data_IF_989451231644
#
_entry.id   IF_989451231644
#
_cell.length_a   1.000
_cell.length_b   1.000
_cell.length_c   1.000
_cell.angle_alpha   90.00
_cell.angle_beta   90.00
_cell.angle_gamma   90.00
#
_symmetry.space_group_name_H-M   'P 1'
#
loop_
_entity.id
_entity.type
_entity.pdbx_description
1 polymer ?
#
# COMPACT_ATOMS: atom_id res chain seq x y z
N UNK A 1 -5.17 -21.36 -6.91
CA UNK A 1 -6.70 -21.23 -7.11
C UNK A 1 -7.05 -20.12 -6.10
N UNK A 2 -6.91 -20.79 -4.82
CA UNK A 2 -7.15 -20.06 -3.56
C UNK A 2 -6.85 -18.22 -3.80
N UNK A 3 -5.56 -18.17 -3.90
CA UNK A 3 -5.00 -16.93 -3.98
C UNK A 3 -5.99 -16.14 -4.83
N UNK A 4 -6.09 -16.49 -6.23
CA UNK A 4 -6.98 -15.75 -7.08
C UNK A 4 -8.01 -15.52 -7.08
N UNK A 5 -8.87 -16.66 -6.41
CA UNK A 5 -10.79 -15.85 -5.21
C UNK A 5 -9.94 -14.72 -4.54
N UNK A 6 -9.43 -14.90 -3.00
CA UNK A 6 -9.24 -14.12 -2.29
C UNK A 6 -8.91 -12.70 -2.74
N UNK A 7 -8.22 -12.69 -3.84
CA UNK A 7 -7.69 -11.28 -5.08
C UNK A 7 -8.44 -10.52 -5.39
N UNK A 8 -9.62 -11.80 -6.27
CA UNK A 8 -10.41 -11.33 -7.27
C UNK A 8 -11.92 -11.19 -6.79
N UNK A 9 -11.91 -11.51 -5.81
CA UNK A 9 -13.64 -11.72 -4.99
C UNK A 9 -14.24 -11.26 -3.97
N UNK A 10 -13.15 -12.53 -2.90
CA UNK A 10 -13.43 -11.64 -1.56
C UNK A 10 -12.78 -11.16 -0.61
N UNK A 11 -11.43 -10.36 -0.76
CA UNK A 11 -10.99 -9.36 -0.25
C UNK A 11 -11.87 -8.00 -0.76
N UNK A 12 -11.94 -7.94 -2.61
CA UNK A 12 -13.18 -6.69 -2.59
C UNK A 12 -14.61 -6.55 -1.80
N UNK A 13 -15.08 -8.02 -1.45
CA UNK A 13 -16.03 -7.57 -0.95
C UNK A 13 -15.82 -7.32 0.69
N UNK A 14 -14.62 -7.95 1.12
CA UNK A 14 -14.31 -7.40 2.82
C UNK A 14 -14.26 -6.25 2.81
N UNK A 15 -13.50 -5.51 1.40
CA UNK A 15 -13.36 -4.05 2.15
C UNK A 15 -14.30 -2.89 1.47
N UNK A 16 -15.23 -3.43 0.66
CA UNK A 16 -16.81 -2.65 0.85
C UNK A 16 -17.30 -3.12 2.22
N UNK A 17 -17.17 -4.43 2.38
CA UNK A 17 -18.06 -4.12 4.10
C UNK A 17 -17.44 -3.15 5.08
N UNK A 18 -16.18 -2.89 5.04
CA UNK A 18 -15.52 -2.16 5.58
C UNK A 18 -15.81 -0.59 5.18
N UNK A 19 -16.18 -0.08 4.46
CA UNK A 19 -16.35 1.03 4.00
C UNK A 19 -17.88 1.69 3.48
N UNK A 20 -18.81 0.57 3.80
CA UNK A 20 -20.00 0.88 3.64
C UNK A 20 -20.54 0.94 5.44
N UNK A 21 -19.43 0.91 6.33
CA UNK A 21 -19.78 0.83 7.74
C UNK A 21 -19.90 2.59 7.86
N UNK A 22 -20.84 3.06 7.95
CA UNK A 22 -21.33 4.50 8.41
C UNK A 22 -22.40 4.73 9.24
N UNK A 23 -22.52 5.60 10.02
CA UNK A 23 -23.60 5.58 11.03
C UNK A 23 -25.15 5.40 10.50
N UNK A 24 -25.26 6.04 9.43
CA UNK A 24 -26.49 5.78 8.39
C UNK A 24 -26.55 4.55 7.41
N UNK A 25 -25.41 3.71 7.58
CA UNK A 25 -25.79 2.49 7.22
C UNK A 25 -25.73 1.25 8.06
N UNK A 26 -25.85 1.72 9.21
CA UNK A 26 -26.84 0.58 10.15
C UNK A 26 -27.95 -0.04 9.89
N UNK A 27 -28.52 0.85 9.00
CA UNK A 27 -29.72 0.12 8.21
C UNK A 27 -30.25 0.34 6.71
N UNK A 28 -28.74 -0.22 6.12
CA UNK A 28 -28.53 -0.45 4.72
C UNK A 28 -28.68 -1.83 4.57
N UNK A 29 -30.02 -2.35 3.98
CA UNK A 29 -30.20 -3.99 3.49
C UNK A 29 -28.71 -4.30 2.86
N UNK A 30 -28.05 -3.46 2.30
CA UNK A 30 -27.23 -4.12 1.52
C UNK A 30 -25.95 -3.96 2.04
N UNK A 31 -25.84 -3.51 3.39
CA UNK A 31 -24.35 -3.70 4.00
C UNK A 31 -24.72 -4.94 4.84
N UNK A 32 -25.59 -5.39 5.37
CA UNK A 32 -26.21 -6.09 6.25
C UNK A 32 -26.68 -7.62 5.48
N UNK A 33 -26.66 -7.54 4.37
CA UNK A 33 -26.44 -8.85 3.19
C UNK A 33 -24.80 -9.01 2.89
N UNK A 34 -24.35 -7.75 2.89
CA UNK A 34 -22.91 -8.83 2.26
C UNK A 34 -22.09 -8.82 3.81
N UNK A 35 -22.83 -8.04 5.31
CA UNK A 35 -21.76 -9.29 6.27
C UNK A 35 -22.26 -10.18 6.51
N UNK A 36 -23.92 -10.81 6.26
CA UNK A 36 -24.65 -12.16 6.08
C UNK A 36 -23.48 -13.09 5.27
N UNK A 37 -23.41 -13.08 3.84
CA UNK A 37 -22.35 -13.29 3.12
C UNK A 37 -21.21 -13.99 3.17
N UNK A 38 -20.66 -12.45 4.30
CA UNK A 38 -18.91 -12.40 4.19
C UNK A 38 -18.84 -13.76 5.55
N UNK A 39 -19.52 -13.27 6.85
CA UNK A 39 -19.46 -13.88 7.72
C UNK A 39 -19.60 -15.29 8.07
N UNK A 40 -21.07 -15.57 7.05
CA UNK A 40 -21.47 -17.23 7.11
C UNK A 40 -21.18 -17.80 5.99
N UNK A 41 -20.42 -17.24 4.80
CA UNK A 41 -20.02 -18.46 4.19
C UNK A 41 -18.61 -18.04 4.05
N UNK A 42 -18.22 -17.03 3.72
CA UNK A 42 -16.69 -16.90 3.37
C UNK A 42 -15.71 -16.94 4.44
N UNK A 43 -15.74 -16.07 5.58
CA UNK A 43 -15.40 -16.40 6.48
C UNK A 43 -15.03 -17.61 7.02
N UNK A 44 -15.65 -18.43 7.33
CA UNK A 44 -16.15 -19.56 7.78
C UNK A 44 -15.01 -20.99 6.65
N UNK A 45 -15.50 -20.61 5.41
CA UNK A 45 -14.68 -21.26 4.25
C UNK A 45 -13.35 -21.06 4.30
N UNK A 46 -12.53 -19.74 4.56
CA UNK A 46 -11.28 -19.34 4.67
C UNK A 46 -10.75 -19.47 6.20
N UNK A 47 -11.41 -20.47 7.07
CA UNK A 47 -10.98 -20.96 8.44
C UNK A 47 -11.43 -22.03 7.99
N UNK A 48 -12.03 -22.70 7.82
CA UNK A 48 -11.18 -24.21 7.31
C UNK A 48 -10.71 -24.63 6.33
N UNK A 49 -10.07 -23.96 5.81
CA UNK A 49 -9.08 -24.30 4.79
C UNK A 49 -8.06 -23.55 4.97
N UNK A 50 -7.76 -22.68 6.20
CA UNK A 50 -6.60 -21.75 6.66
C UNK A 50 -5.41 -22.20 6.76
N UNK A 51 -4.70 -23.12 6.32
CA UNK A 51 -3.76 -24.11 5.96
C UNK A 51 -3.16 -23.86 4.57
N UNK A 52 -3.99 -23.52 3.84
CA UNK A 52 -3.45 -22.69 2.27
C UNK A 52 -2.90 -21.60 2.15
N UNK A 53 -2.52 -20.83 3.65
CA UNK A 53 -1.92 -19.94 3.70
C UNK A 53 -0.24 -19.95 4.73
N UNK A 54 -0.36 -21.15 5.03
CA UNK A 54 0.75 -21.43 5.40
C UNK A 54 2.30 -21.42 3.92
N UNK A 55 3.34 -20.71 4.43
CA UNK A 55 4.30 -20.76 3.40
C UNK A 55 4.04 -20.08 2.22
N UNK A 56 3.65 -18.59 2.77
CA UNK A 56 2.53 -18.47 1.02
C UNK A 56 3.37 -17.18 1.29
N UNK A 57 4.66 -16.64 1.53
CA UNK A 57 5.43 -15.54 1.68
C UNK A 57 5.06 -14.70 0.58
N UNK A 58 5.37 -15.35 -0.80
CA UNK A 58 5.30 -14.71 -2.20
C UNK A 58 3.82 -14.13 -2.40
N UNK A 59 3.21 -14.03 -1.59
CA UNK A 59 1.71 -13.61 -1.93
C UNK A 59 1.59 -12.64 -0.53
N UNK A 60 2.40 -12.04 0.05
CA UNK A 60 2.58 -11.30 1.67
C UNK A 60 1.48 -10.35 1.26
N UNK A 61 1.57 -8.99 0.30
CA UNK A 61 0.89 -8.24 0.11
C UNK A 61 -0.49 -8.33 -0.29
N UNK A 62 -1.04 -9.78 -0.51
CA UNK A 62 -2.67 -10.00 -0.63
C UNK A 62 -2.94 -10.60 0.86
N UNK A 63 -2.22 -11.23 1.81
CA UNK A 63 -2.19 -11.52 3.11
C UNK A 63 -2.15 -10.89 3.88
N UNK A 64 -1.36 -9.32 4.05
CA UNK A 64 -0.83 -8.09 4.64
C UNK A 64 -2.75 -7.56 4.10
N UNK A 65 -3.01 -6.81 3.13
CA UNK A 65 -3.98 -6.92 2.84
C UNK A 65 -5.86 -7.38 3.27
N UNK A 66 -5.54 -8.44 3.73
CA UNK A 66 -6.44 -9.54 4.08
C UNK A 66 -6.82 -9.55 5.48
N UNK A 67 -5.66 -9.58 6.13
CA UNK A 67 -5.41 -9.66 7.57
C UNK A 67 -5.95 -8.32 8.02
N UNK A 68 -5.45 -7.19 7.27
CA UNK A 68 -5.96 -5.76 8.24
C UNK A 68 -7.38 -5.49 7.72
N UNK A 69 -7.91 -5.38 6.54
CA UNK A 69 -9.22 -6.10 6.16
C UNK A 69 -10.22 -6.28 7.18
N UNK A 70 -10.14 -7.57 7.72
CA UNK A 70 -10.58 -8.35 8.01
C UNK A 70 -10.45 -7.96 10.07
N UNK A 71 -9.20 -7.66 10.14
CA UNK A 71 -9.37 -6.71 11.61
C UNK A 71 -10.07 -5.91 11.40
N UNK A 72 -10.03 -4.76 10.37
CA UNK A 72 -10.88 -3.93 10.72
C UNK A 72 -12.51 -3.67 10.36
N UNK A 73 -12.54 -4.82 10.01
CA UNK A 73 -14.07 -5.54 10.43
C UNK A 73 -14.66 -5.75 11.51
N UNK A 74 -13.91 -6.17 12.19
CA UNK A 74 -14.20 -6.41 14.26
C UNK A 74 -15.06 -5.35 14.47
N UNK A 75 -14.58 -4.00 14.33
CA UNK A 75 -15.17 -2.89 14.25
C UNK A 75 -16.20 -2.14 13.86
N UNK A 76 -16.38 -3.32 12.76
CA UNK A 76 -18.07 -2.82 12.39
C UNK A 76 -19.29 -3.02 13.06
N UNK A 77 -20.02 -1.52 13.43
CA UNK A 77 -21.18 -1.63 14.40
C UNK A 77 -22.31 -2.39 13.96
N UNK A 78 -22.20 -2.46 12.98
CA UNK A 78 -23.60 -3.68 11.87
C UNK A 78 -23.19 -5.10 12.26
N UNK A 79 -22.47 -5.09 12.68
CA UNK A 79 -21.86 -6.67 13.13
C UNK A 79 -22.71 -7.45 13.91
N UNK A 80 -23.44 -8.26 13.92
CA UNK A 80 -23.72 -9.01 15.31
C UNK A 80 -23.09 -10.02 16.41
N UNK A 81 -23.28 -10.53 17.40
CA UNK A 81 -22.09 -11.18 18.31
C UNK A 81 -21.64 -12.12 17.34
N UNK A 82 -22.39 -13.14 16.88
CA UNK A 82 -22.14 -14.25 15.83
C UNK A 82 -21.16 -13.96 14.49
N UNK A 83 -21.57 -13.24 14.01
CA UNK A 83 -20.73 -12.51 13.22
C UNK A 83 -19.20 -12.03 13.20
N UNK A 84 -19.22 -11.42 14.57
CA UNK A 84 -17.78 -11.18 14.88
C UNK A 84 -17.07 -12.00 15.44
N UNK A 85 -17.74 -13.36 15.91
CA UNK A 85 -17.17 -14.71 16.25
C UNK A 85 -16.84 -15.25 15.28
N UNK A 86 -16.97 -15.25 13.90
CA UNK A 86 -16.81 -15.73 12.82
C UNK A 86 -15.56 -14.97 12.07
N UNK A 87 -15.40 -13.39 12.66
CA UNK A 87 -14.32 -12.70 12.26
C UNK A 87 -13.15 -12.79 12.79
N UNK A 88 -13.56 -13.43 14.49
CA UNK A 88 -12.21 -13.36 14.87
C UNK A 88 -11.48 -15.42 15.45
N UNK A 89 -12.37 -15.88 14.49
CA UNK A 89 -12.05 -17.16 14.62
C UNK A 89 -11.24 -17.00 13.07
N UNK A 90 -11.25 -16.41 11.82
CA UNK A 90 -10.74 -16.67 10.95
C UNK A 90 -9.76 -15.50 11.24
N UNK A 91 -9.77 -14.40 12.01
CA UNK A 91 -8.09 -13.86 12.44
C UNK A 91 -7.32 -14.53 13.37
N UNK A 92 -7.67 -15.15 13.77
CA UNK A 92 -6.91 -16.64 14.34
C UNK A 92 -6.36 -17.18 13.87
N UNK A 93 -7.54 -18.04 12.74
CA UNK A 93 -6.77 -19.38 12.11
C UNK A 93 -5.73 -18.58 11.18
N UNK A 94 -5.78 -17.54 10.60
CA UNK A 94 -4.95 -17.01 9.30
C UNK A 94 -3.41 -16.58 10.30
N UNK A 95 -3.48 -15.86 11.46
CA UNK A 95 -2.72 -15.32 12.38
C UNK A 95 -2.15 -16.27 12.22
N UNK A 96 -1.98 -18.11 12.65
CA UNK A 96 -1.52 -19.21 13.13
C UNK A 96 -0.96 -19.77 11.91
N UNK A 97 -1.08 -19.15 10.56
CA UNK A 97 -0.60 -19.98 9.35
C UNK A 97 0.42 -19.13 9.02
N UNK A 98 0.65 -17.44 9.31
CA UNK A 98 1.56 -16.44 8.86
C UNK A 98 2.87 -16.61 10.07
N UNK A 99 3.99 -16.52 8.92
CA UNK A 99 5.58 -15.87 9.72
C UNK A 99 5.42 -15.06 10.51
N UNK A 100 5.73 -14.96 11.83
CA UNK A 100 6.01 -13.71 12.50
C UNK A 100 6.13 -12.29 12.36
N UNK A 101 7.38 -11.93 11.30
CA UNK A 101 7.66 -11.11 10.74
C UNK A 101 6.46 -10.17 10.37
N UNK A 102 5.52 -11.17 9.46
CA UNK A 102 4.49 -9.89 9.12
C UNK A 102 3.41 -9.29 10.19
N UNK A 103 3.23 -10.20 11.21
CA UNK A 103 2.80 -9.70 12.67
C UNK A 103 3.30 -7.91 12.89
N UNK A 104 4.32 -7.55 12.21
CA UNK A 104 4.60 -6.19 12.89
C UNK A 104 3.75 -5.21 12.76
N UNK A 105 2.96 -5.14 11.58
CA UNK A 105 2.53 -3.95 11.33
C UNK A 105 0.35 -4.41 12.26
N UNK A 106 0.00 -5.79 12.38
CA UNK A 106 -0.59 -5.87 13.20
C UNK A 106 -0.19 -5.25 14.15
N UNK A 107 0.79 -5.55 14.96
CA UNK A 107 0.99 -5.40 16.61
C UNK A 107 1.34 -3.94 16.65
N UNK A 108 1.28 -3.50 15.92
CA UNK A 108 1.21 -1.93 15.77
C UNK A 108 -0.16 -0.97 15.81
N UNK A 109 -1.16 -1.78 15.20
CA UNK A 109 -2.96 -2.06 15.54
C UNK A 109 -3.16 -2.22 16.15
N UNK A 110 -2.73 -3.07 17.34
CA UNK A 110 -2.78 -4.13 18.40
C UNK A 110 -2.47 -3.11 19.66
N UNK A 111 -1.38 -2.21 19.80
CA UNK A 111 -1.19 -1.86 20.51
C UNK A 111 -2.09 -0.36 20.70
N UNK A 112 -2.36 0.22 19.61
CA UNK A 112 -3.31 1.61 19.23
C UNK A 112 -4.66 1.16 19.78
N UNK A 113 -5.14 -0.02 19.27
CA UNK A 113 -6.67 -0.33 19.88
C UNK A 113 -6.49 -0.72 21.22
N UNK A 114 -5.65 -1.50 21.99
CA UNK A 114 -5.59 -1.77 23.33
C UNK A 114 -5.43 -0.33 24.38
N UNK A 115 -4.66 0.49 23.57
CA UNK A 115 -4.35 1.88 24.29
C UNK A 115 -5.76 2.98 24.21
N UNK A 116 -6.30 2.70 23.26
CA UNK A 116 -7.45 3.41 23.17
C UNK A 116 -9.02 2.77 23.93
N UNK A 117 -8.37 1.34 24.35
CA UNK A 117 -9.69 0.42 24.87
C UNK A 117 -10.71 0.76 24.26
N UNK A 118 -11.22 0.17 22.96
CA UNK A 118 -12.11 -0.13 21.61
C UNK A 118 -13.05 -1.18 22.75
N UNK A 119 -14.42 -0.86 22.30
CA UNK A 119 -15.18 -2.15 22.96
C UNK A 119 -14.87 -3.29 21.92
N UNK A 120 -14.05 -3.67 21.12
CA UNK A 120 -13.58 -5.12 20.55
C UNK A 120 -12.61 -5.69 21.11
N UNK A 121 -11.98 -5.07 22.47
CA UNK A 121 -10.76 -5.37 22.56
C UNK A 121 -10.21 -7.12 22.90
N UNK A 122 -11.17 -7.56 23.34
CA UNK A 122 -11.15 -9.21 23.48
C UNK A 122 -10.73 -10.18 22.46
N UNK A 123 -10.98 -9.68 21.14
CA UNK A 123 -10.15 -10.32 19.61
C UNK A 123 -8.88 -9.74 19.77
N UNK A 124 -7.91 -8.79 19.80
CA UNK A 124 -6.97 -8.47 19.80
C UNK A 124 -6.12 -8.89 20.75
N UNK A 125 -6.64 -8.74 21.96
CA UNK A 125 -5.96 -9.99 23.35
C UNK A 125 -5.71 -11.47 22.42
N UNK A 126 -6.98 -12.13 22.42
CA UNK A 126 -7.00 -13.62 21.73
C UNK A 126 -6.15 -14.01 20.94
N UNK A 127 -5.78 -12.54 19.64
CA UNK A 127 -4.91 -13.09 18.54
C UNK A 127 -3.42 -12.74 19.23
N UNK A 128 -3.34 -12.23 19.94
CA UNK A 128 -2.05 -11.72 19.94
C UNK A 128 -1.69 -12.63 21.30
N UNK A 129 -2.38 -13.44 22.22
CA UNK A 129 -1.81 -14.59 22.88
C UNK A 129 -1.62 -16.08 22.29
N UNK A 130 -2.55 -16.21 21.43
CA UNK A 130 -2.44 -17.39 20.53
C UNK A 130 -0.83 -17.02 19.55
N UNK A 131 -1.11 -16.17 18.97
CA UNK A 131 0.46 -15.82 18.21
C UNK A 131 2.16 -16.26 19.17
N UNK A 132 1.91 -15.49 20.24
CA UNK A 132 3.25 -15.53 21.20
C UNK A 132 3.52 -16.67 22.10
N UNK A 133 1.99 -17.65 22.09
CA UNK A 133 2.22 -18.73 22.35
C UNK A 133 2.84 -19.96 21.40
N UNK A 134 2.22 -19.83 20.17
CA UNK A 134 3.29 -20.60 18.87
C UNK A 134 4.45 -20.13 18.77
N UNK A 135 5.01 -18.84 19.02
CA UNK A 135 5.69 -18.05 18.38
C UNK A 135 7.16 -17.92 19.91
N UNK A 136 6.89 -18.50 20.73
CA UNK A 136 7.71 -18.42 22.12
C UNK A 136 8.69 -18.54 22.06
N UNK A 137 9.23 -19.40 20.96
CA UNK A 137 10.75 -19.45 20.88
C UNK A 137 11.35 -19.18 19.70
N UNK A 138 10.64 -18.16 18.85
CA UNK A 138 11.16 -17.12 17.58
C UNK A 138 11.78 -15.43 18.62
N UNK A 139 10.75 -15.62 19.50
CA UNK A 139 10.91 -14.48 19.99
C UNK A 139 11.91 -14.55 21.47
N UNK A 140 12.44 -15.67 21.74
CA UNK A 140 13.21 -15.79 22.71
C UNK A 140 14.54 -16.18 22.28
N UNK A 141 14.79 -17.28 21.85
CA UNK A 141 15.78 -18.24 21.28
C UNK A 141 15.87 -18.47 20.06
N UNK A 142 15.10 -18.15 19.14
CA UNK A 142 15.43 -18.59 17.28
C UNK A 142 14.10 -20.16 17.69
N UNK A 143 13.70 -20.00 16.83
CA UNK A 143 13.05 -21.64 15.38
C UNK A 143 13.49 -21.22 14.22
N UNK A 144 12.37 -22.34 13.45
CA UNK A 144 12.43 -22.11 11.79
C UNK A 144 12.17 -20.73 11.27
N UNK A 145 11.63 -19.59 12.06
CA UNK A 145 11.59 -18.29 11.18
C UNK A 145 12.78 -17.44 11.62
N UNK A 146 13.49 -18.21 12.00
CA UNK A 146 14.87 -17.26 12.50
C UNK A 146 14.70 -16.61 14.02
N UNK A 147 15.04 -15.41 14.53
CA UNK A 147 15.18 -14.74 15.52
C UNK A 147 14.19 -14.05 15.29
N UNK A 148 13.46 -12.90 16.23
CA UNK A 148 12.46 -11.85 16.44
C UNK A 148 14.01 -10.56 16.28
N UNK A 149 13.19 -9.65 15.03
CA UNK A 149 14.08 -8.51 14.98
C UNK A 149 13.72 -7.37 16.16
N UNK A 150 14.56 -6.45 16.26
CA UNK A 150 14.58 -5.21 17.42
C UNK A 150 13.50 -5.29 17.27
N UNK A 151 12.49 -4.52 15.98
CA UNK A 151 11.09 -4.09 16.24
C UNK A 151 10.39 -4.62 16.85
N UNK A 152 10.18 -6.02 16.48
CA UNK A 152 9.55 -6.93 16.95
C UNK A 152 9.86 -7.04 18.26
N UNK A 153 11.03 -6.92 19.16
CA UNK A 153 10.82 -7.14 20.63
C UNK A 153 10.57 -5.88 20.99
N UNK A 154 10.61 -4.80 20.34
CA UNK A 154 10.50 -3.84 21.44
C UNK A 154 8.60 -3.82 21.08
N UNK A 155 7.88 -3.77 19.80
CA UNK A 155 6.74 -4.03 19.86
C UNK A 155 5.83 -5.31 20.84
N UNK A 156 6.85 -6.37 21.33
CA UNK A 156 6.33 -6.89 22.31
C UNK A 156 6.39 -6.20 23.77
N UNK A 157 7.44 -5.65 24.04
CA UNK A 157 7.54 -4.91 24.97
C UNK A 157 6.47 -3.71 25.32
N UNK A 158 6.28 -2.93 24.04
CA UNK A 158 4.93 -1.84 24.25
C UNK A 158 3.76 -2.39 24.01
N UNK A 159 3.33 -3.73 23.93
CA UNK A 159 2.50 -4.62 23.78
C UNK A 159 2.02 -4.28 25.53
N UNK A 160 3.33 -4.97 25.92
CA UNK A 160 3.19 -5.50 27.07
C UNK A 160 2.70 -4.19 27.74
N UNK A 161 2.93 -3.57 27.61
CA UNK A 161 3.62 -1.97 28.44
C UNK A 161 1.88 -1.31 28.06
N UNK A 162 1.15 -1.19 27.36
CA UNK A 162 0.19 -1.02 26.57
C UNK A 162 -1.40 -2.10 27.57
N UNK A 163 -1.05 -3.15 27.38
CA UNK A 163 -1.78 -3.93 28.11
C UNK A 163 -1.81 -3.53 29.97
N UNK A 164 -0.70 -3.64 30.36
CA UNK A 164 -0.48 -3.40 31.65
C UNK A 164 -1.03 -2.29 32.27
N UNK A 165 -0.80 -1.03 31.71
CA UNK A 165 -1.33 0.33 32.14
C UNK A 165 -2.76 0.50 31.83
N UNK A 166 -3.45 -0.39 30.99
CA UNK A 166 -4.89 -0.07 30.63
C UNK A 166 -5.33 -0.96 31.26
N UNK A 167 -5.34 -1.90 32.08
CA UNK A 167 -5.20 -3.01 33.12
C UNK A 167 -5.37 -2.33 34.64
N UNK A 168 -4.08 -1.35 34.89
CA UNK A 168 -4.27 -0.67 36.00
C UNK A 168 -5.21 0.27 36.13
N UNK A 169 -5.53 1.12 35.19
CA UNK A 169 -6.72 2.33 35.06
C UNK A 169 -7.76 1.92 35.17
N UNK A 170 -8.37 0.90 35.03
CA UNK A 170 -9.56 0.14 34.92
C UNK A 170 -10.42 -0.49 36.33
N UNK A 171 -11.16 -0.64 36.70
CA UNK A 171 -12.22 -1.51 37.26
C UNK A 171 -11.87 -2.91 36.76
N UNK A 172 -11.96 -4.04 37.61
CA UNK A 172 -12.16 -5.38 37.09
C UNK A 172 -13.01 -5.36 36.48
N UNK A 173 -13.03 -5.97 35.47
CA UNK A 173 -13.79 -6.77 34.72
C UNK A 173 -13.30 -8.50 34.25
N UNK A 174 -14.22 -9.24 34.70
CA UNK A 174 -14.05 -10.56 34.53
C UNK A 174 -13.36 -10.92 33.01
N UNK A 175 -14.67 -10.30 32.23
CA UNK A 175 -14.01 -11.19 30.18
C UNK A 175 -12.48 -10.51 29.95
N UNK A 176 -12.59 -9.32 30.62
CA UNK A 176 -11.04 -8.54 30.00
C UNK A 176 -10.12 -9.04 30.73
N UNK A 177 -10.19 -9.35 31.62
CA UNK A 177 -8.93 -9.60 32.73
C UNK A 177 -8.42 -10.97 32.46
N UNK A 178 -9.66 -11.53 32.40
CA UNK A 178 -9.64 -13.44 31.96
C UNK A 178 -9.06 -13.47 30.46
N UNK A 179 -9.22 -12.57 29.53
CA UNK A 179 -8.43 -12.09 28.30
C UNK A 179 -6.89 -11.60 28.12
N UNK A 180 -6.96 -10.59 28.83
CA UNK A 180 -5.87 -9.93 29.24
C UNK A 180 -4.41 -10.38 30.02
N UNK A 181 -4.76 -11.12 31.12
CA UNK A 181 -3.58 -11.73 31.95
C UNK A 181 -2.88 -13.00 31.28
N UNK A 182 -3.15 -14.26 30.47
CA UNK A 182 -2.98 -14.81 29.58
C UNK A 182 -2.11 -14.33 28.56
N UNK A 183 -2.50 -12.90 27.49
CA UNK A 183 -2.15 -12.02 26.98
C UNK A 183 -0.71 -11.60 27.46
N UNK A 184 -0.58 -11.19 28.87
CA UNK A 184 0.76 -10.59 29.25
C UNK A 184 1.93 -11.88 29.96
N UNK A 185 1.18 -12.84 30.36
CA UNK A 185 2.04 -14.46 30.36
C UNK A 185 2.68 -14.64 29.20
N UNK A 186 1.98 -14.66 28.48
CA UNK A 186 2.40 -15.48 26.84
C UNK A 186 3.53 -14.34 26.46
N UNK A 187 2.93 -12.93 26.21
CA UNK A 187 3.97 -12.22 26.02
C UNK A 187 5.61 -12.33 26.68
N UNK A 188 5.10 -11.68 27.88
CA UNK A 188 6.60 -12.31 29.41
C UNK A 188 7.02 -13.10 28.85
N UNK A 189 6.53 -14.32 28.86
CA UNK A 189 7.54 -15.84 28.44
C UNK A 189 8.39 -16.00 27.59
N UNK A 190 7.83 -14.99 26.04
CA UNK A 190 8.34 -14.96 24.81
C UNK A 190 9.32 -14.01 24.97
N UNK A 191 9.41 -13.13 25.51
CA UNK A 191 10.47 -12.31 25.19
C UNK A 191 11.66 -12.23 26.48
N UNK A 192 12.91 -11.98 25.95
CA UNK A 192 13.93 -12.12 27.04
C UNK A 192 13.74 -11.34 28.40
N UNK A 193 14.16 -12.08 29.65
CA UNK A 193 14.21 -10.82 30.63
C UNK A 193 14.87 -9.99 31.16
N UNK A 194 16.39 -9.90 30.43
CA UNK A 194 17.00 -9.08 29.79
C UNK A 194 16.58 -7.66 28.93
N UNK A 195 15.80 -7.67 28.19
CA UNK A 195 14.92 -6.72 27.46
C UNK A 195 14.72 -5.43 27.71
N UNK A 196 15.36 -4.65 27.34
CA UNK A 196 15.12 -3.26 28.14
C UNK A 196 14.61 -2.46 26.49
N UNK A 197 13.52 -1.14 26.82
CA UNK A 197 12.90 -0.80 26.12
C UNK A 197 14.14 0.04 25.29
N UNK A 198 14.35 -0.14 24.66
CA UNK A 198 15.25 1.55 23.19
C UNK A 198 14.80 1.96 22.88
N UNK A 199 15.43 3.24 22.92
CA UNK A 199 14.77 4.34 22.47
C UNK A 199 15.19 4.39 20.90
N UNK A 200 14.09 4.39 19.75
CA UNK A 200 14.18 4.22 18.08
C UNK A 200 12.88 4.69 17.51
N UNK A 201 13.31 4.60 15.96
CA UNK A 201 12.08 4.80 15.05
C UNK A 201 11.16 4.17 15.15
N UNK A 202 10.29 3.46 16.16
CA UNK A 202 9.01 3.31 16.02
C UNK A 202 7.65 4.20 16.35
N UNK A 203 8.39 4.83 17.30
CA UNK A 203 7.33 6.29 17.89
C UNK A 203 6.70 7.03 16.46
N UNK A 204 7.52 6.78 15.30
CA UNK A 204 6.66 7.90 14.06
C UNK A 204 5.89 6.52 13.16
N UNK A 205 6.42 5.54 13.48
CA UNK A 205 5.21 4.50 12.41
C UNK A 205 4.33 3.76 13.51
N UNK A 206 4.26 3.97 14.50
CA UNK A 206 3.27 4.66 15.65
C UNK A 206 2.27 6.05 16.03
N UNK A 207 2.86 6.82 15.45
CA UNK A 207 1.88 8.12 14.96
C UNK A 207 1.67 7.76 14.16
N UNK A 208 2.08 7.20 12.96
CA UNK A 208 1.31 7.17 11.62
C UNK A 208 0.18 6.03 11.68
N UNK A 209 0.48 5.16 12.34
CA UNK A 209 -0.77 4.15 12.67
C UNK A 209 -1.78 4.82 13.35
N UNK A 210 -1.83 5.32 14.38
CA UNK A 210 -2.97 6.42 14.76
C UNK A 210 -3.72 7.23 13.97
N UNK A 211 -2.91 7.93 13.15
CA UNK A 211 -3.35 8.93 11.93
C UNK A 211 -4.49 8.10 11.06
N UNK A 212 -3.95 6.76 10.78
CA UNK A 212 -4.75 5.78 9.54
C UNK A 212 -6.12 5.51 10.30
N UNK A 213 -6.03 5.52 11.68
CA UNK A 213 -7.13 4.97 12.45
C UNK A 213 -8.61 6.01 12.37
N UNK A 214 -9.68 4.85 11.42
CA UNK A 214 -10.86 5.68 11.58
C UNK A 214 -11.10 5.71 9.84
N UNK A 215 -12.16 6.33 9.61
CA UNK A 215 -12.85 6.49 7.80
C UNK A 215 -11.46 7.10 7.56
N UNK A 216 -10.64 6.16 6.36
CA UNK A 216 -9.37 6.66 5.64
C UNK A 216 -9.68 7.85 4.55
N UNK A 217 -9.21 9.49 4.93
CA UNK A 217 -9.29 10.31 4.20
C UNK A 217 -7.47 10.22 3.57
N UNK A 218 -7.29 10.04 2.06
CA UNK A 218 -6.17 10.70 1.34
C UNK A 218 -5.37 11.92 1.77
N UNK A 219 -4.11 11.66 2.15
CA UNK A 219 -3.70 13.06 2.56
C UNK A 219 -2.58 13.00 1.04
N UNK A 220 -2.29 13.47 -0.18
CA UNK A 220 -1.40 13.84 -0.21
C UNK A 220 -0.40 14.75 -0.18
N UNK A 221 0.26 14.68 0.10
CA UNK A 221 1.38 15.95 0.33
C UNK A 221 1.28 17.31 -1.05
N UNK A 222 1.19 18.25 -0.38
CA UNK A 222 0.97 19.41 -0.68
C UNK A 222 2.19 19.65 -1.73
N UNK A 223 1.94 20.09 -3.19
CA UNK A 223 2.78 20.27 -3.72
C UNK A 223 3.21 21.92 -4.18
N UNK A 224 2.19 22.69 -4.10
CA UNK A 224 2.01 23.67 -4.44
C UNK A 224 2.84 24.78 -4.28
N UNK A 225 3.88 25.09 -2.92
CA UNK A 225 4.67 25.46 -3.07
C UNK A 225 6.13 25.25 -3.49
N UNK A 226 6.61 23.80 -4.01
CA UNK A 226 7.68 23.43 -4.46
C UNK A 226 7.40 24.00 -6.06
N UNK A 227 8.57 24.75 -6.26
CA UNK A 227 8.83 25.52 -7.67
C UNK A 227 10.17 24.00 -8.10
N UNK A 228 10.18 23.81 -9.46
CA UNK A 228 10.82 23.08 -10.54
C UNK A 228 12.44 23.72 -10.68
N UNK A 229 13.28 23.75 -10.18
CA UNK A 229 13.89 24.78 -11.26
C UNK A 229 14.24 24.16 -12.62
N UNK A 230 14.98 25.13 -13.61
CA UNK A 230 15.15 25.19 -15.07
C UNK A 230 15.63 23.76 -15.56
N UNK A 231 16.45 23.41 -14.63
CA UNK A 231 16.92 21.69 -15.04
C UNK A 231 15.63 20.88 -14.99
N UNK A 232 15.13 20.79 -13.97
CA UNK A 232 14.22 19.68 -14.14
C UNK A 232 13.22 19.64 -14.36
N UNK A 233 12.49 21.17 -14.51
CA UNK A 233 11.44 21.20 -15.74
C UNK A 233 11.70 20.97 -17.00
N UNK A 234 12.89 20.89 -17.65
CA UNK A 234 13.48 20.39 -18.90
C UNK A 234 13.50 18.56 -18.66
N UNK A 235 13.86 18.36 -17.76
CA UNK A 235 13.88 17.21 -17.45
C UNK A 235 12.62 16.00 -17.76
N UNK A 236 11.34 16.79 -17.05
CA UNK A 236 10.00 16.29 -16.69
C UNK A 236 9.16 16.49 -18.19
N UNK A 237 9.86 17.14 -19.12
CA UNK A 237 9.55 17.99 -20.33
C UNK A 237 10.13 16.49 -21.33
N UNK A 238 11.12 16.47 -21.59
CA UNK A 238 12.26 15.11 -21.73
C UNK A 238 11.17 13.56 -21.46
N UNK A 239 10.92 13.34 -19.93
CA UNK A 239 10.46 12.24 -19.54
C UNK A 239 9.15 12.14 -20.48
N UNK A 240 8.26 13.19 -20.35
CA UNK A 240 7.28 13.03 -21.28
C UNK A 240 6.81 12.81 -22.20
N UNK A 241 8.13 12.99 -23.44
CA UNK A 241 8.23 12.66 -24.52
C UNK A 241 8.88 11.07 -24.71
N UNK A 242 9.77 10.91 -23.77
CA UNK A 242 10.10 9.87 -23.82
C UNK A 242 9.13 8.80 -23.71
N UNK A 243 7.74 8.98 -22.48
CA UNK A 243 7.05 8.12 -21.91
C UNK A 243 5.77 7.98 -23.26
N UNK A 244 5.50 9.24 -23.95
CA UNK A 244 5.08 9.14 -25.33
C UNK A 244 5.78 7.98 -25.91
N UNK A 245 6.54 8.10 -26.56
CA UNK A 245 7.66 7.09 -27.41
C UNK A 245 7.64 6.00 -26.85
N UNK A 246 8.30 5.68 -25.57
CA UNK A 246 7.71 4.42 -25.12
C UNK A 246 6.62 3.44 -25.75
N UNK A 247 5.31 4.65 -25.32
CA UNK A 247 3.88 4.00 -25.56
C UNK A 247 3.84 3.43 -27.01
N UNK A 248 4.41 4.90 -28.23
CA UNK A 248 4.06 4.52 -29.06
C UNK A 248 4.69 3.58 -30.11
N UNK A 249 6.15 2.74 -29.62
CA UNK A 249 7.13 2.09 -29.83
C UNK A 249 6.32 0.66 -29.67
N UNK A 250 5.85 0.41 -28.30
CA UNK A 250 5.08 -0.94 -28.53
C UNK A 250 3.62 -1.13 -29.27
N UNK A 251 2.97 0.11 -29.51
CA UNK A 251 1.70 0.54 -30.60
C UNK A 251 2.92 0.13 -32.50
N UNK A 252 3.14 0.46 -32.39
CA UNK A 252 4.00 0.25 -33.50
C UNK A 252 4.71 -1.02 -34.03
N UNK A 253 5.19 -1.97 -32.74
CA UNK A 253 5.78 -3.03 -33.01
C UNK A 253 4.60 -4.31 -33.34
N UNK A 254 3.51 -3.35 -32.25
CA UNK A 254 2.47 -4.37 -32.73
C UNK A 254 1.09 -3.83 -33.68
N UNK A 255 1.87 -3.14 -34.68
CA UNK A 255 1.49 -2.87 -36.39
C UNK A 255 0.21 -2.05 -36.61
N UNK A 256 0.42 -1.17 -34.94
CA UNK A 256 -0.22 -0.06 -35.09
C UNK A 256 0.19 1.12 -35.99
N UNK A 257 -0.65 2.30 -36.92
CA UNK A 257 -0.41 2.94 -37.22
C UNK A 257 -1.11 4.49 -37.18
N UNK A 258 -0.82 5.96 -37.57
CA UNK A 258 -1.28 7.09 -37.17
C UNK A 258 -2.87 6.94 -38.24
N UNK A 259 -3.68 7.34 -37.69
CA UNK A 259 -5.04 7.37 -38.48
C UNK A 259 -5.41 8.64 -37.23
N UNK A 260 -6.57 9.35 -38.31
CA UNK A 260 -7.43 10.46 -37.65
C UNK A 260 -8.48 9.76 -36.21
N UNK A 261 -8.72 8.73 -36.41
CA UNK A 261 -9.94 8.83 -35.31
C UNK A 261 -9.08 7.04 -34.52
N UNK A 262 -9.61 6.51 -33.57
CA UNK A 262 -9.03 5.74 -33.08
C UNK A 262 -9.46 4.16 -33.75
N UNK A 263 -9.41 3.09 -34.06
CA UNK A 263 -9.88 2.24 -34.57
C UNK A 263 -9.10 0.76 -34.30
N UNK A 264 -9.60 -0.08 -33.35
CA UNK A 264 -9.11 -1.70 -33.11
C UNK A 264 -8.93 -2.31 -34.12
N UNK A 265 -10.34 -2.30 -35.77
CA UNK A 265 -9.66 -3.50 -36.68
C UNK A 265 -9.04 -2.70 -37.22
N UNK A 266 -9.10 -1.21 -37.56
CA UNK A 266 -7.94 -0.66 -38.65
C UNK A 266 -6.57 -0.38 -37.98
N UNK A 267 -6.16 -0.76 -36.70
CA UNK A 267 -5.22 -0.68 -35.45
C UNK A 267 -4.44 0.51 -35.63
N UNK A 268 -5.35 1.86 -35.88
CA UNK A 268 -5.38 3.04 -36.07
C UNK A 268 -5.28 3.98 -34.63
N UNK A 269 -4.29 4.87 -34.38
CA UNK A 269 -4.56 5.77 -33.29
C UNK A 269 -4.00 7.10 -33.49
N UNK A 270 -4.84 7.81 -33.40
CA UNK A 270 -4.38 9.28 -33.51
C UNK A 270 -3.42 9.92 -32.81
N UNK A 271 -2.51 9.47 -31.98
CA UNK A 271 -1.55 9.86 -31.18
C UNK A 271 -0.48 9.28 -31.35
N UNK A 272 -0.24 8.47 -32.84
CA UNK A 272 1.02 7.59 -33.20
C UNK A 272 1.73 8.90 -34.26
N UNK A 273 2.15 10.01 -33.38
CA UNK A 273 2.78 11.18 -34.06
C UNK A 273 3.73 11.49 -32.94
N UNK A 274 4.72 12.62 -33.58
CA UNK A 274 5.81 13.46 -32.45
C UNK A 274 4.95 13.93 -31.42
N UNK A 275 5.70 13.94 -30.41
CA UNK A 275 5.09 14.44 -29.30
C UNK A 275 4.58 15.65 -29.16
N UNK A 276 5.33 16.74 -30.26
CA UNK A 276 5.42 17.99 -30.41
C UNK A 276 4.25 18.43 -31.29
N UNK A 277 3.85 17.90 -32.11
CA UNK A 277 2.72 17.35 -32.79
C UNK A 277 1.25 17.14 -32.04
N UNK A 278 1.21 16.93 -30.70
CA UNK A 278 0.24 16.03 -29.91
C UNK A 278 -0.67 18.02 -29.50
N UNK A 279 -1.66 17.54 -29.22
CA UNK A 279 -2.50 18.80 -28.34
C UNK A 279 -1.68 19.17 -26.89
N UNK A 280 -2.00 20.57 -27.09
CA UNK A 280 -1.24 21.19 -25.62
C UNK A 280 -2.01 20.24 -24.42
N UNK A 281 -3.35 20.23 -24.24
CA UNK A 281 -3.32 19.70 -23.30
C UNK A 281 -3.02 18.02 -22.91
N UNK A 282 -2.66 17.59 -23.97
CA UNK A 282 -2.37 16.20 -23.70
C UNK A 282 -1.25 16.06 -23.23
N UNK A 283 0.39 17.62 -23.93
CA UNK A 283 1.54 17.58 -23.25
C UNK A 283 1.44 18.07 -22.22
N UNK A 284 0.79 18.88 -21.50
CA UNK A 284 0.36 19.18 -20.22
C UNK A 284 0.35 18.20 -19.53
N UNK A 285 -1.10 17.35 -19.72
CA UNK A 285 -1.12 16.38 -18.39
C UNK A 285 -0.15 15.30 -18.83
N UNK A 286 0.77 14.76 -19.51
CA UNK A 286 1.97 13.96 -19.77
C UNK A 286 2.82 15.10 -17.98
N UNK A 287 3.28 16.22 -18.98
CA UNK A 287 4.62 16.83 -18.02
C UNK A 287 3.65 17.26 -16.56
N UNK A 288 2.72 17.47 -16.44
CA UNK A 288 2.02 17.92 -14.75
C UNK A 288 2.11 16.56 -14.34
N UNK A 289 1.32 15.21 -14.73
CA UNK A 289 1.83 14.16 -13.85
C UNK A 289 3.29 14.07 -13.35
N UNK A 290 4.25 14.25 -14.40
CA UNK A 290 5.72 13.96 -13.83
C UNK A 290 5.88 14.44 -13.02
N UNK A 291 6.17 15.99 -13.20
CA UNK A 291 6.36 16.78 -12.28
C UNK A 291 5.17 17.33 -11.22
N UNK A 292 4.15 16.65 -10.61
CA UNK A 292 3.65 16.08 -9.49
C UNK A 292 4.70 15.48 -8.38
N UNK A 293 5.15 14.33 -9.20
CA UNK A 293 5.73 13.44 -8.86
C UNK A 293 7.16 13.83 -8.19
N UNK A 294 8.08 14.83 -9.02
CA UNK A 294 9.31 15.20 -8.60
C UNK A 294 9.04 16.58 -7.94
N UNK A 295 8.29 17.37 -7.65
CA UNK A 295 7.74 18.04 -6.78
C UNK A 295 7.19 17.36 -5.11
N UNK A 296 6.65 16.40 -5.26
CA UNK A 296 6.56 15.72 -3.94
C UNK A 296 8.34 15.11 -3.19
N UNK A 297 9.01 14.70 -4.56
CA UNK A 297 10.16 14.74 -3.81
C UNK A 297 10.57 16.22 -2.86
N UNK A 298 10.90 16.98 -3.39
CA UNK A 298 11.35 18.25 -2.93
C UNK A 298 10.55 18.66 -1.43
N UNK A 299 8.72 18.24 -1.65
CA UNK A 299 7.90 17.98 -0.25
C UNK A 299 8.25 17.18 0.27
N UNK A 300 9.53 16.17 0.16
CA UNK A 300 9.35 15.59 1.36
C UNK A 300 11.06 15.40 1.90
N UNK A 301 11.61 17.27 1.48
CA UNK A 301 12.91 17.30 1.39
C UNK A 301 14.31 16.26 0.84
N UNK A 302 13.85 15.47 -0.38
CA UNK A 302 14.96 14.89 -1.29
C UNK A 302 15.54 15.79 -1.81
N UNK A 303 16.80 16.38 -2.25
CA UNK A 303 17.72 16.89 -2.90
C UNK A 303 17.79 16.03 -4.65
N UNK A 304 17.71 16.84 -5.49
CA UNK A 304 17.76 16.02 -7.00
C UNK A 304 19.01 17.30 -7.61
N UNK A 305 19.91 16.08 -7.36
CA UNK A 305 21.60 17.08 -8.06
C UNK A 305 21.72 15.86 -9.21
N UNK A 306 22.22 16.80 -10.59
CA UNK A 306 22.89 16.68 -11.57
C UNK A 306 24.36 15.38 -10.65
N UNK A 307 24.88 14.70 -10.58
CA UNK A 307 25.79 13.91 -9.92
C UNK A 307 26.51 13.26 -11.16
N UNK A 308 26.56 12.47 -11.82
CA UNK A 308 26.96 11.87 -13.21
C UNK A 308 27.26 12.73 -14.40
N UNK A 309 27.95 13.31 -14.63
CA UNK A 309 28.05 13.98 -15.49
C UNK A 309 28.19 13.54 -17.05
N UNK A 310 28.88 12.41 -16.89
CA UNK A 310 29.23 11.37 -18.09
C UNK A 310 28.17 10.50 -18.10
N UNK A 311 27.68 10.20 -17.26
CA UNK A 311 25.92 9.66 -17.54
C UNK A 311 25.09 10.41 -18.66
N UNK A 312 25.07 11.62 -17.90
CA UNK A 312 24.60 12.50 -18.61
C UNK A 312 24.55 13.12 -20.27
N UNK A 313 26.22 13.14 -20.29
CA UNK A 313 26.77 13.10 -21.76
C UNK A 313 26.34 12.16 -22.70
N UNK A 314 26.93 10.89 -22.03
CA UNK A 314 26.08 9.96 -23.10
C UNK A 314 24.59 9.74 -23.31
N UNK A 315 23.97 10.13 -22.02
CA UNK A 315 22.71 10.44 -22.33
C UNK A 315 21.89 11.20 -24.00
N UNK A 316 22.83 12.20 -23.59
CA UNK A 316 22.81 13.15 -24.66
C UNK A 316 23.01 12.91 -26.22
N UNK A 317 24.24 12.24 -25.94
CA UNK A 317 24.74 11.20 -27.06
C UNK A 317 23.94 10.57 -27.75
N UNK A 318 23.24 9.59 -26.88
CA UNK A 318 22.62 8.26 -27.39
C UNK A 318 21.02 8.56 -27.43
N UNK A 319 20.43 10.15 -27.66
CA UNK A 319 18.94 10.99 -27.91
C UNK A 319 19.08 10.56 -29.73
N UNK A 320 18.33 9.67 -29.55
CA UNK A 320 17.49 9.41 -31.00
C UNK A 320 16.08 10.88 -31.68
N UNK A 321 16.43 11.31 -32.80
CA UNK A 321 15.52 11.84 -32.91
C UNK A 321 13.59 11.05 -33.53
N UNK A 322 12.53 10.89 -32.50
CA UNK A 322 11.61 10.36 -32.62
C UNK A 322 10.57 10.32 -34.62
N UNK A 323 11.15 11.90 -35.45
CA UNK A 323 11.38 12.38 -35.92
C UNK A 323 10.00 13.51 -36.11
N UNK A 324 9.98 14.73 -36.88
CA UNK A 324 9.51 15.86 -36.58
C UNK A 324 7.57 15.48 -37.50
N UNK A 325 7.39 14.85 -38.34
CA UNK A 325 6.54 15.34 -39.22
C UNK A 325 5.97 13.11 -38.58
N UNK A 326 4.21 12.97 -39.46
CA UNK A 326 3.81 12.18 -39.10
C UNK A 326 4.30 10.75 -40.05
N UNK A 327 4.92 11.14 -41.27
CA UNK A 327 5.68 10.00 -42.03
C UNK A 327 7.40 8.96 -41.46
N UNK A 328 7.67 10.68 -40.81
CA UNK A 328 9.15 10.04 -40.30
C UNK A 328 8.94 9.38 -38.67
N UNK A 329 7.63 9.70 -38.06
CA UNK A 329 7.41 8.89 -36.61
C UNK A 329 8.36 7.40 -36.09
N UNK A 330 9.45 7.27 -36.05
CA UNK A 330 9.78 6.45 -35.51
C UNK A 330 10.65 6.70 -34.38
N UNK A 331 9.76 6.14 -32.99
CA UNK A 331 10.09 6.48 -31.84
C UNK A 331 11.35 5.51 -31.31
N UNK A 332 12.40 5.55 -30.75
CA UNK A 332 13.25 4.70 -30.49
C UNK A 332 13.46 5.07 -28.76
N UNK A 333 12.82 5.05 -27.89
CA UNK A 333 12.68 5.38 -26.89
C UNK A 333 14.06 4.23 -25.44
N UNK A 334 14.79 4.83 -25.17
CA UNK A 334 15.77 4.45 -23.81
C UNK A 334 14.88 3.04 -23.44
N UNK A 335 16.19 1.99 -23.07
CA UNK A 335 15.31 0.50 -22.64
C UNK A 335 15.53 0.84 -21.06
N UNK A 336 14.71 1.01 -20.16
CA UNK A 336 15.20 1.40 -18.49
C UNK A 336 15.00 -0.07 -17.84
N UNK A 337 14.59 -1.00 -19.06
CA UNK A 337 13.76 -2.23 -18.08
C UNK A 337 15.07 -3.21 -17.26
N UNK A 338 16.42 -2.89 -17.88
CA UNK A 338 17.37 -3.56 -17.13
C UNK A 338 18.02 -2.64 -15.94
N UNK A 339 17.85 -1.40 -16.00
CA UNK A 339 18.23 -0.57 -14.86
C UNK A 339 17.45 -1.03 -13.51
N UNK A 340 18.48 -0.81 -12.43
CA UNK A 340 18.06 -0.56 -10.98
C UNK A 340 18.75 0.50 -10.60
N UNK A 341 18.00 1.03 -9.79
CA UNK A 341 17.50 1.87 -9.03
C UNK A 341 18.36 1.98 -7.57
N UNK A 342 18.82 3.33 -7.13
CA UNK A 342 19.78 3.42 -5.93
C UNK A 342 19.04 3.05 -4.96
N UNK A 343 19.34 2.89 -3.57
CA UNK A 343 18.43 2.00 -2.80
C UNK A 343 17.83 3.32 -2.39
N UNK A 344 17.61 4.74 -1.82
CA UNK A 344 17.46 5.70 -1.64
C UNK A 344 16.04 5.72 -2.61
N UNK A 345 16.45 5.89 -3.62
CA UNK A 345 15.53 6.26 -5.01
C UNK A 345 14.54 5.20 -5.24
N UNK A 346 14.72 3.66 -4.65
CA UNK A 346 14.01 2.55 -4.66
C UNK A 346 13.06 3.34 -3.39
N UNK A 347 13.11 3.43 -2.06
CA UNK A 347 12.51 3.78 -1.25
C UNK A 347 11.77 5.36 -1.75
N UNK A 348 11.91 6.24 -2.25
CA UNK A 348 11.43 7.26 -2.95
C UNK A 348 10.41 6.98 -3.45
N UNK A 349 10.75 5.94 -4.94
CA UNK A 349 9.69 5.24 -5.84
C UNK A 349 8.48 4.80 -5.11
N UNK A 350 8.61 4.56 -3.85
CA UNK A 350 7.26 4.11 -3.36
C UNK A 350 6.34 5.04 -2.52
N UNK A 351 6.87 5.71 -1.99
CA UNK A 351 6.42 7.15 -1.97
C UNK A 351 5.70 7.91 -2.87
N UNK A 352 6.30 7.93 -4.22
CA UNK A 352 6.14 8.54 -5.22
C UNK A 352 4.50 7.73 -5.58
N UNK A 353 4.68 6.51 -5.58
CA UNK A 353 3.61 5.65 -6.11
C UNK A 353 2.03 5.53 -5.14
N UNK A 354 2.61 5.71 -3.73
CA UNK A 354 1.47 6.15 -2.62
C UNK A 354 0.91 7.61 -2.89
N UNK A 355 1.55 8.71 -2.73
CA UNK A 355 1.37 9.84 -3.48
C UNK A 355 0.51 9.79 -4.35
N UNK A 356 0.96 9.17 -5.86
CA UNK A 356 -0.13 8.93 -6.60
C UNK A 356 -1.12 8.28 -6.42
N UNK A 357 -1.37 7.32 -6.02
CA UNK A 357 -2.96 7.00 -5.56
C UNK A 357 -3.59 7.78 -4.64
N UNK A 358 -2.97 8.68 -3.41
CA UNK A 358 -4.14 9.47 -2.78
C UNK A 358 -4.19 10.50 -3.42
N UNK A 359 -3.38 11.26 -4.60
CA UNK A 359 -4.00 12.07 -5.15
C UNK A 359 -5.01 11.53 -6.00
N UNK A 360 -5.44 10.80 -6.49
CA UNK A 360 -6.27 9.50 -7.34
C UNK A 360 -7.68 9.15 -6.37
N UNK A 361 -7.37 8.95 -5.21
CA UNK A 361 -8.10 8.59 -4.46
C UNK A 361 -9.15 10.03 -3.85
N UNK A 362 -8.20 11.05 -3.30
CA UNK A 362 -8.93 12.49 -2.94
C UNK A 362 -9.64 12.87 -4.27
N UNK A 363 -9.34 12.84 -5.43
CA UNK A 363 -9.97 13.00 -6.57
C UNK A 363 -11.58 12.23 -6.42
N UNK A 364 -11.34 10.83 -6.59
CA UNK A 364 -12.59 10.02 -6.52
C UNK A 364 -13.68 10.18 -5.28
N UNK A 365 -12.96 10.45 -3.57
CA UNK A 365 -13.68 10.96 -2.81
C UNK A 365 -14.34 12.40 -3.36
N UNK A 366 -14.12 13.07 -4.11
CA UNK A 366 -14.45 14.68 -4.01
C UNK A 366 -15.69 14.24 -5.11
N UNK A 367 -15.41 13.16 -6.11
CA UNK A 367 -16.44 13.05 -7.10
C UNK A 367 -17.65 12.17 -6.52
N UNK A 368 -17.34 11.50 -5.74
CA UNK A 368 -18.66 10.42 -4.96
C UNK A 368 -19.38 11.35 -4.07
N UNK A 369 -18.61 12.46 -3.44
CA UNK A 369 -19.15 13.22 -2.92
C UNK A 369 -20.30 14.28 -3.33
N UNK A 370 -20.03 14.45 -4.49
CA UNK A 370 -20.84 15.45 -5.35
C UNK A 370 -21.47 15.18 -6.63
N UNK A 371 -21.20 13.63 -7.01
CA UNK A 371 -22.07 12.81 -8.02
C UNK A 371 -22.57 11.59 -7.93
N UNK A 372 -22.44 11.50 -6.39
CA UNK A 372 -23.07 9.90 -6.05
C UNK A 372 -22.22 8.71 -6.95
N UNK A 373 -22.12 7.69 -7.09
CA UNK A 373 -21.50 6.89 -7.95
C UNK A 373 -20.70 5.47 -7.38
N UNK A 374 -20.47 4.71 -8.22
CA UNK A 374 -19.94 3.26 -7.25
C UNK A 374 -18.62 3.93 -6.78
N UNK A 375 -18.35 2.92 -5.48
CA UNK A 375 -17.02 3.11 -4.89
C UNK A 375 -16.05 2.38 -5.44
N UNK A 376 -14.81 2.78 -6.30
CA UNK A 376 -13.88 1.77 -6.80
C UNK A 376 -13.10 0.60 -5.96
N UNK A 377 -13.31 -0.27 -6.15
CA UNK A 377 -12.31 -1.41 -5.35
C UNK A 377 -11.63 -1.24 -4.54
N UNK A 378 -10.40 -0.49 -5.83
CA UNK A 378 -8.73 -0.08 -5.05
C UNK A 378 -9.09 1.20 -4.11
N UNK A 379 -10.02 1.86 -3.67
CA UNK A 379 -10.24 2.84 -3.06
C UNK A 379 -10.20 2.55 -1.55
N UNK A 380 -8.84 1.87 -0.64
CA UNK A 380 -8.47 1.81 0.45
C UNK A 380 -6.96 2.83 0.28
N UNK A 381 -6.23 2.62 1.49
CA UNK A 381 -4.78 2.72 2.34
C UNK A 381 -4.18 2.23 1.32
N UNK A 382 -2.63 2.42 0.57
CA UNK A 382 -1.84 2.53 0.11
C UNK A 382 -1.23 1.03 0.65
N UNK A 383 -0.81 0.76 1.74
CA UNK A 383 -0.72 -0.56 2.88
C UNK A 383 -1.76 -1.85 2.56
N UNK A 384 -3.09 -1.63 2.28
CA UNK A 384 -4.00 -2.50 1.90
C UNK A 384 -3.92 -2.86 0.03
N UNK A 385 -3.12 -2.14 -0.58
CA UNK A 385 -3.35 -2.34 -2.20
C UNK A 385 -2.78 -3.79 -2.42
N UNK A 386 -3.02 -4.89 -3.18
CA UNK A 386 -2.29 -6.11 -3.63
C UNK A 386 -1.69 -5.31 -4.59
N UNK A 387 0.29 -6.14 -5.07
CA UNK A 387 0.61 -5.92 -5.81
C UNK A 387 0.17 -5.67 -7.34
N UNK A 388 -0.71 -6.32 -7.74
CA UNK A 388 -1.44 -6.57 -8.98
C UNK A 388 -1.79 -4.69 -8.77
N UNK A 389 -2.74 -4.17 -8.15
CA UNK A 389 -3.52 -3.05 -7.69
C UNK A 389 -2.51 -1.63 -7.92
N UNK A 390 -0.90 -2.22 -7.21
CA UNK A 390 -0.25 -1.09 -7.09
C UNK A 390 1.04 -1.46 -8.13
N UNK A 391 0.81 -1.79 -8.89
CA UNK A 391 1.81 -2.36 -10.20
C UNK A 391 2.15 -1.43 -11.00
N UNK A 392 0.87 0.06 -11.47
CA UNK A 392 0.48 0.53 -12.48
C UNK A 392 1.51 2.21 -11.76
N UNK A 393 0.90 2.09 -10.83
CA UNK A 393 1.75 3.50 -9.83
C UNK A 393 3.05 2.80 -10.03
N UNK A 394 3.08 1.98 -8.89
CA UNK A 394 4.90 1.73 -8.63
C UNK A 394 5.66 1.76 -10.08
N UNK A 395 5.34 1.15 -11.11
CA UNK A 395 5.89 1.37 -12.47
C UNK A 395 6.09 2.84 -13.00
N UNK A 396 5.05 3.35 -12.84
CA UNK A 396 4.91 5.15 -13.16
C UNK A 396 6.45 5.67 -12.49
N UNK A 397 6.38 6.04 -11.09
CA UNK A 397 7.36 6.45 -10.32
C UNK A 397 8.80 5.30 -10.23
N UNK A 398 8.82 4.54 -10.72
CA UNK A 398 10.03 3.96 -10.37
C UNK A 398 10.58 4.01 -12.25
N UNK A 399 9.78 4.57 -13.38
CA UNK A 399 9.93 4.86 -14.81
C UNK A 399 10.88 6.64 -15.08
N UNK A 400 10.52 7.10 -13.67
CA UNK A 400 10.63 8.54 -14.06
C UNK A 400 11.77 8.50 -13.14
N UNK A 401 11.92 7.60 -12.14
CA UNK A 401 13.69 7.73 -11.20
C UNK A 401 14.43 7.29 -12.15
N UNK A 402 14.04 5.73 -13.06
CA UNK A 402 15.32 5.62 -13.60
C UNK A 402 16.19 5.93 -14.37
N UNK A 403 14.77 7.21 -15.73
CA UNK A 403 15.04 8.30 -16.43
C UNK A 403 15.68 9.35 -15.77
N UNK A 404 15.62 10.07 -14.33
CA UNK A 404 16.56 10.77 -13.48
C UNK A 404 17.99 10.37 -13.60
N UNK A 405 17.96 8.74 -13.50
CA UNK A 405 19.09 8.34 -12.83
C UNK A 405 20.17 8.04 -14.00
N UNK A 406 19.01 7.51 -15.57
CA UNK A 406 19.77 7.57 -16.71
C UNK A 406 20.65 9.03 -17.37
N UNK A 407 20.00 10.32 -16.85
CA UNK A 407 20.12 11.32 -16.96
C UNK A 407 21.47 12.04 -16.29
N UNK A 408 21.76 10.70 -15.06
CA UNK A 408 22.99 11.54 -14.34
C UNK A 408 22.43 12.07 -12.76
N UNK A 409 21.50 12.17 -13.03
CA UNK A 409 20.51 12.41 -11.07
C UNK A 409 20.73 11.52 -10.68
N UNK A 410 20.90 12.05 -9.35
CA UNK A 410 21.00 11.21 -7.50
C UNK A 410 19.64 12.25 -7.10
N UNK A 411 19.00 11.19 -5.79
CA UNK A 411 18.03 11.63 -4.86
C UNK A 411 19.00 11.35 -3.85
N UNK A 412 19.29 12.11 -3.16
CA UNK A 412 19.52 12.11 -1.25
C UNK A 412 18.66 12.46 -0.90
N UNK A 413 18.83 12.28 0.76
CA UNK A 413 18.18 12.62 1.74
C UNK A 413 18.48 13.78 2.80
#
# INVERSE_FOLDING_TARGET
MLFHFLEQSFLPDLRAATMMDSPRALESDTALALNRYLCNAVLPLLTNHSHFFADAEHHAALLDATLHTVYRMNRLKSLTKNQRDAVSDFLVAITRELPPGMMVKLLRKVIIDIQEMTENVLVPLRIITLHYERCTKYYGSGNSYGVASETEKRLSMLLFYAIFDSLGSKPYDPELFGKALPCLTAIGSAISPDYSLTSGGEDAEMVKARQDEGLWVPKPVDVAGFELRPDLTTMTGRFAEHFHDSWASRKLEKGWTFGDFYSREKLTHPRLKPFTMLKDYEKSFYKERCSECVRALLAWHYVIELSDHDAAQKAAESHTSSGKTIPEFNPKPVDLSSMTLEKEMMEASEKMAEHSHNIWAKKVFTELSTKGGNMPIPLVPWDLLTDFERRKDRFRAQEILKFLQYHGYRLTR
#
